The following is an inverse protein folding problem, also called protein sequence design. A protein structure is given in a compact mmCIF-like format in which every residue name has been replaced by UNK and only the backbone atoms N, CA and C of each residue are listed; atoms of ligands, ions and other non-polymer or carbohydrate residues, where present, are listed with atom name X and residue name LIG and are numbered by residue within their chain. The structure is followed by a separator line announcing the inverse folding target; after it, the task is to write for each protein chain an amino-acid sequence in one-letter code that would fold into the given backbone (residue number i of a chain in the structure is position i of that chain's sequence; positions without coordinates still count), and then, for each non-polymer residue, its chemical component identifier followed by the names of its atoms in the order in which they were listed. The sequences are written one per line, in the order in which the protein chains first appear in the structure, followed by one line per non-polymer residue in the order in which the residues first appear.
data_IF_517240501771
#
_entry.id   IF_517240501771
#
_cell.length_a   1.000
_cell.length_b   1.000
_cell.length_c   1.000
_cell.angle_alpha   90.00
_cell.angle_beta   90.00
_cell.angle_gamma   90.00
#
_symmetry.space_group_name_H-M   'P 1'
#
loop_
_entity.id
_entity.type
_entity.pdbx_description
1 polymer ?
#
# COMPACT_ATOMS: atom_id res chain seq x y z
N UNK A 1 -10.88 11.79 3.94
CA UNK A 1 -11.58 10.55 3.94
C UNK A 1 -11.03 9.53 4.44
N UNK A 2 -11.28 8.96 5.73
CA UNK A 2 -10.91 7.72 6.26
C UNK A 2 -10.71 6.07 5.80
N UNK A 3 -9.49 5.79 5.70
CA UNK A 3 -9.89 4.23 5.20
C UNK A 3 -9.35 3.41 5.92
N UNK A 4 -10.18 2.09 5.69
CA UNK A 4 -10.00 1.06 6.27
C UNK A 4 -9.91 -0.04 5.85
N UNK A 5 -10.41 -1.43 6.54
CA UNK A 5 -10.02 -3.26 5.56
C UNK A 5 -11.37 -2.91 5.33
N UNK A 6 -10.95 -3.61 3.41
CA UNK A 6 -12.04 -3.77 2.81
C UNK A 6 -12.15 -4.88 1.79
N UNK A 7 -12.74 -4.91 0.45
CA UNK A 7 -12.34 -6.10 0.00
C UNK A 7 -11.53 -5.71 -1.13
N UNK A 8 -10.50 -4.42 -1.15
CA UNK A 8 -9.69 -4.52 -2.07
C UNK A 8 -7.94 -4.71 -1.67
N UNK A 9 -8.02 -3.80 -0.08
CA UNK A 9 -6.93 -3.94 0.62
C UNK A 9 -6.95 -4.05 2.25
N UNK A 10 -6.18 -4.45 2.65
CA UNK A 10 -6.19 -4.34 3.91
C UNK A 10 -5.05 -3.10 4.48
N UNK A 11 -5.36 -3.09 5.96
CA UNK A 11 -4.37 -1.96 6.65
C UNK A 11 -3.66 -2.72 7.71
N UNK A 12 -2.59 -2.84 7.96
CA UNK A 12 -1.93 -3.05 9.21
C UNK A 12 -2.09 -1.70 10.31
N UNK A 13 -2.11 -2.60 11.37
CA UNK A 13 -2.29 -1.75 12.79
C UNK A 13 -1.43 -0.27 12.68
N UNK A 14 -1.75 0.74 12.53
CA UNK A 14 -0.73 2.07 12.42
C UNK A 14 -0.56 2.63 13.81
N UNK A 15 1.01 2.66 14.21
CA UNK A 15 1.50 3.31 15.34
C UNK A 15 1.94 4.65 15.16
N UNK A 16 1.99 5.10 13.79
CA UNK A 16 2.63 6.53 13.66
C UNK A 16 1.87 7.13 12.32
N UNK A 17 0.84 6.43 12.53
CA UNK A 17 -0.35 6.89 11.62
C UNK A 17 -1.69 6.67 11.72
N UNK A 18 -2.58 8.02 11.00
CA UNK A 18 -4.40 7.94 10.86
C UNK A 18 -4.35 7.67 9.57
N UNK A 19 -5.24 6.48 9.47
CA UNK A 19 -5.76 5.97 8.05
C UNK A 19 -6.89 7.41 7.49
N UNK A 20 -5.87 8.26 7.11
CA UNK A 20 -6.70 9.39 6.61
C UNK A 20 -6.01 9.55 5.22
N UNK A 21 -6.46 9.51 4.36
CA UNK A 21 -6.08 10.48 2.99
C UNK A 21 -7.43 11.48 2.31
N UNK A 22 -7.02 12.02 1.51
CA UNK A 22 -7.48 12.82 0.37
C UNK A 22 -8.32 12.41 -0.49
N UNK A 23 -9.29 12.70 -1.08
CA UNK A 23 -9.91 11.51 -2.10
C UNK A 23 -9.37 11.03 -3.11
N UNK A 24 -8.65 12.29 -3.90
CA UNK A 24 -7.63 11.14 -4.94
C UNK A 24 -6.66 10.73 -4.92
N UNK A 25 -6.24 10.52 -3.44
CA UNK A 25 -5.29 9.75 -2.97
C UNK A 25 -5.59 8.39 -2.62
N UNK A 26 -7.21 8.32 -1.92
CA UNK A 26 -7.99 7.27 -1.62
C UNK A 26 -8.27 6.53 -3.17
N UNK A 27 -8.71 7.17 -4.09
CA UNK A 27 -8.68 6.61 -5.59
C UNK A 27 -7.77 5.87 -5.80
N UNK A 28 -6.92 6.65 -6.32
CA UNK A 28 -5.67 6.02 -6.35
C UNK A 28 -5.22 4.57 -5.81
N UNK A 29 -5.27 4.63 -4.31
CA UNK A 29 -5.07 3.49 -3.83
C UNK A 29 -5.68 2.64 -4.35
N UNK A 30 -7.03 3.05 -4.28
CA UNK A 30 -8.55 2.08 -4.72
C UNK A 30 -8.05 1.18 -5.87
N UNK A 31 -7.86 1.94 -6.75
CA UNK A 31 -6.93 1.24 -8.68
C UNK A 31 -5.98 0.59 -8.14
N UNK A 32 -5.41 0.84 -7.63
CA UNK A 32 -3.91 -0.21 -7.47
C UNK A 32 -4.38 -1.27 -7.00
N UNK A 33 -5.25 -1.28 -5.81
CA UNK A 33 -5.65 -2.42 -5.58
C UNK A 33 -6.29 -3.27 -6.11
N UNK A 34 -7.23 -2.73 -6.78
CA UNK A 34 -7.83 -3.22 -7.79
C UNK A 34 -7.55 -3.95 -8.91
N UNK A 35 -6.49 -3.00 -9.63
CA UNK A 35 -5.22 -3.53 -10.64
C UNK A 35 -4.45 -4.94 -10.25
N UNK A 36 -4.09 -4.65 -8.96
CA UNK A 36 -3.08 -5.96 -8.33
C UNK A 36 -4.38 -6.88 -8.29
N UNK A 37 -5.25 -6.74 -7.73
CA UNK A 37 -6.38 -8.12 -7.82
C UNK A 37 -6.63 -8.48 -9.09
N UNK A 38 -6.98 -7.65 -10.19
CA UNK A 38 -7.21 -8.39 -11.42
C UNK A 38 -6.22 -8.97 -12.14
N UNK A 39 -4.88 -8.38 -11.52
CA UNK A 39 -3.37 -8.84 -12.71
C UNK A 39 -3.50 -10.61 -11.67
N UNK A 40 -3.38 -10.64 -10.73
CA UNK A 40 -3.22 -11.83 -10.10
C UNK A 40 -4.10 -13.02 -10.83
N UNK A 41 -5.38 -12.51 -11.09
CA UNK A 41 -6.53 -13.43 -11.45
C UNK A 41 -5.95 -13.62 -13.01
N UNK A 42 -5.76 -12.68 -13.72
CA UNK A 42 -5.35 -12.52 -15.06
C UNK A 42 -4.00 -13.53 -15.53
N UNK A 43 -3.16 -13.44 -14.52
CA UNK A 43 -1.93 -14.56 -14.62
C UNK A 43 -2.08 -15.95 -14.07
N UNK A 44 -3.74 -16.55 -13.55
CA UNK A 44 -4.04 -17.64 -13.40
C UNK A 44 -3.79 -17.77 -11.99
N UNK A 45 -3.30 -16.87 -10.72
CA UNK A 45 -3.17 -17.15 -9.44
C UNK A 45 -3.98 -16.25 -8.77
N UNK A 46 -4.20 -17.31 -7.61
CA UNK A 46 -5.00 -16.72 -6.28
C UNK A 46 -5.33 -15.25 -6.12
N UNK A 47 -6.20 -14.29 -5.85
CA UNK A 47 -6.64 -13.29 -6.08
C UNK A 47 -5.76 -12.76 -4.72
N UNK A 48 -5.13 -11.60 -4.21
CA UNK A 48 -4.21 -11.11 -3.33
C UNK A 48 -4.68 -9.81 -2.93
N UNK A 49 -4.68 -9.63 -1.64
CA UNK A 49 -5.17 -8.06 -1.43
C UNK A 49 -3.57 -7.41 -0.83
N UNK A 50 -3.09 -6.13 -1.45
CA UNK A 50 -2.49 -5.27 -1.05
C UNK A 50 -2.78 -4.75 0.87
N UNK A 51 -1.46 -4.54 1.28
CA UNK A 51 -1.72 -4.42 2.67
C UNK A 51 -0.81 -2.90 2.99
N UNK A 52 -1.52 -2.06 3.27
CA UNK A 52 -1.16 -0.69 3.93
C UNK A 52 0.05 -0.67 5.44
N UNK A 53 0.80 -0.35 5.32
CA UNK A 53 1.88 -0.15 5.89
C UNK A 53 1.88 1.11 6.70
N UNK A 54 1.70 2.20 6.01
CA UNK A 54 1.80 3.69 6.60
C UNK A 54 0.72 4.36 5.79
N UNK A 55 0.12 5.83 6.50
CA UNK A 55 -1.21 6.69 5.71
C UNK A 55 -0.58 8.11 5.95
N UNK A 56 -1.64 8.84 6.09
CA UNK A 56 -1.28 10.08 6.91
C UNK A 56 -0.41 10.29 8.59
N UNK A 57 0.42 10.86 8.62
CA UNK A 57 0.76 11.27 9.54
C UNK A 57 0.68 12.99 10.20
N UNK A 58 0.33 12.71 11.47
CA UNK A 58 -0.26 14.26 11.85
C UNK A 58 1.30 14.98 12.10
N UNK A 59 1.38 16.47 12.21
CA UNK A 59 2.17 16.95 13.20
C UNK A 59 3.14 16.28 14.43
N UNK A 60 2.46 15.79 15.37
CA UNK A 60 2.29 15.51 16.75
C UNK A 60 3.05 13.83 16.01
N UNK A 61 2.24 13.13 15.14
CA UNK A 61 2.93 11.64 15.19
C UNK A 61 3.95 11.83 14.48
N UNK A 62 4.74 13.05 13.77
CA UNK A 62 6.19 12.97 12.69
C UNK A 62 6.79 13.27 14.31
N UNK A 63 6.79 14.29 15.23
CA UNK A 63 7.24 14.77 16.31
C UNK A 63 7.85 13.26 16.80
N UNK A 64 6.68 12.56 17.67
CA UNK A 64 7.10 11.70 17.81
C UNK A 64 8.07 10.62 17.19
N UNK A 65 7.55 10.71 16.34
CA UNK A 65 8.63 9.30 15.42
C UNK A 65 10.08 10.04 14.99
N UNK A 66 10.31 11.21 14.98
CA UNK A 66 11.91 11.71 15.13
C UNK A 66 12.56 11.61 16.21
N UNK A 67 11.80 11.27 17.81
CA UNK A 67 12.40 11.22 19.00
C UNK A 67 12.63 9.42 18.86
N UNK A 68 12.21 8.79 17.93
CA UNK A 68 12.23 7.44 17.65
C UNK A 68 13.63 7.58 16.43
N UNK A 69 13.23 8.00 15.46
CA UNK A 69 13.94 8.17 14.29
C UNK A 69 14.55 9.77 13.65
N UNK A 70 15.89 10.01 14.11
CA UNK A 70 16.14 11.22 13.48
C UNK A 70 15.80 11.18 12.07
N UNK A 71 15.80 10.30 11.12
CA UNK A 71 15.91 10.83 9.91
C UNK A 71 14.22 11.02 9.18
N UNK A 72 13.11 11.04 10.35
CA UNK A 72 11.72 11.06 10.19
C UNK A 72 11.75 13.08 9.85
N UNK A 73 11.08 13.61 8.36
CA UNK A 73 10.90 14.58 8.43
C UNK A 73 9.80 15.03 9.15
N UNK A 74 9.96 16.48 9.03
CA UNK A 74 8.90 17.24 9.85
C UNK A 74 7.88 17.62 8.89
N UNK A 75 8.02 17.73 7.36
CA UNK A 75 7.53 18.45 6.43
C UNK A 75 7.28 16.97 5.36
N UNK A 76 6.96 16.19 6.34
CA UNK A 76 6.74 14.46 5.59
C UNK A 76 5.35 14.78 4.60
N UNK A 77 5.56 13.94 2.98
CA UNK A 77 4.32 14.43 2.03
C UNK A 77 2.95 13.20 3.20
N UNK A 78 3.17 12.52 3.86
CA UNK A 78 2.29 11.80 4.66
C UNK A 78 1.13 12.90 5.29
N UNK A 79 1.43 13.94 6.32
CA UNK A 79 1.03 14.75 6.54
C UNK A 79 -0.03 15.50 5.59
N UNK A 80 0.03 15.44 4.50
CA UNK A 80 -0.98 16.43 3.44
C UNK A 80 -1.76 15.43 3.33
N UNK A 81 -1.91 13.75 3.21
CA UNK A 81 -2.84 12.69 3.23
C UNK A 81 -3.23 12.60 1.52
N UNK A 82 -1.93 12.71 1.00
CA UNK A 82 -1.55 12.46 -0.51
C UNK A 82 -0.70 11.23 -0.97
N UNK A 83 -0.03 10.39 0.32
CA UNK A 83 1.02 9.62 0.67
C UNK A 83 0.80 8.70 0.95
N UNK A 84 0.93 7.44 0.61
CA UNK A 84 0.79 6.04 1.41
C UNK A 84 1.69 5.11 1.12
N UNK A 85 1.93 4.04 1.62
CA UNK A 85 2.82 3.20 1.63
C UNK A 85 2.22 1.33 1.75
N UNK A 86 2.55 0.89 0.93
CA UNK A 86 2.00 -0.25 0.31
C UNK A 86 3.46 -1.25 0.62
N UNK A 87 2.94 -2.45 1.43
CA UNK A 87 3.99 -3.30 1.38
C UNK A 87 4.22 -4.39 0.46
N UNK A 88 5.42 -4.78 0.06
CA UNK A 88 6.13 -6.06 -0.87
C UNK A 88 6.12 -6.91 -0.30
N UNK A 89 6.01 -7.40 1.02
CA UNK A 89 6.35 -8.66 1.49
C UNK A 89 5.22 -9.15 2.37
N UNK A 90 4.12 -8.55 2.76
CA UNK A 90 3.16 -8.96 3.25
C UNK A 90 1.90 -8.50 1.96
N UNK A 91 0.85 -9.93 2.18
CA UNK A 91 -0.71 -9.58 1.22
C UNK A 91 -0.96 -10.61 1.88
N UNK A 92 -2.17 -10.09 1.51
CA UNK A 92 -3.89 -11.04 1.94
C UNK A 92 -4.17 -12.01 1.11
N UNK A 93 -3.76 -12.97 0.72
CA UNK A 93 -4.51 -14.48 0.11
C UNK A 93 -6.15 -14.02 0.61
N UNK A 94 -7.26 -13.72 -0.89
CA UNK A 94 -8.39 -13.93 -0.78
C UNK A 94 -8.80 -15.16 -0.98
N UNK A 95 -9.61 -15.66 -0.18
CA UNK A 95 -10.20 -17.48 0.06
C UNK A 95 -11.42 -17.30 0.43
N UNK A 96 -12.01 -18.33 -0.35
CA UNK A 96 -13.55 -18.52 -0.60
C UNK A 96 -13.60 -19.94 0.52
N UNK A 97 -14.04 -19.81 2.07
CA UNK A 97 -14.07 -20.64 3.06
C UNK A 97 -14.97 -21.94 2.47
N UNK A 98 -15.78 -21.54 1.51
CA UNK A 98 -16.43 -23.18 0.43
C UNK A 98 -15.79 -23.35 -0.84
N UNK A 99 -14.77 -22.97 -1.00
CA UNK A 99 -13.64 -23.35 -1.95
C UNK A 99 -12.39 -24.36 -1.06
N UNK A 100 -12.10 -25.14 -2.29
CA UNK A 100 -10.33 -26.14 -2.04
C UNK A 100 -9.32 -24.91 -1.44
N UNK A 101 -9.22 -25.45 -0.01
CA UNK A 101 -7.62 -24.73 0.02
C UNK A 101 -6.72 -24.29 -1.49
N UNK A 102 -6.02 -23.27 -1.61
CA UNK A 102 -5.65 -22.28 -2.86
C UNK A 102 -4.48 -22.52 -2.30
N UNK A 103 -3.17 -22.78 -3.42
CA UNK A 103 -1.52 -23.04 -2.96
C UNK A 103 -0.99 -21.63 -3.16
N UNK A 104 -0.04 -21.52 -2.28
CA UNK A 104 0.88 -20.30 -1.80
C UNK A 104 1.56 -19.52 -2.67
N UNK A 105 1.24 -18.58 -2.94
CA UNK A 105 2.19 -17.92 -4.01
C UNK A 105 3.56 -16.99 -3.57
N UNK A 106 4.40 -17.61 -4.00
CA UNK A 106 5.90 -16.58 -3.61
C UNK A 106 5.67 -15.19 -3.31
N UNK A 107 6.24 -14.68 -2.25
CA UNK A 107 6.52 -13.13 -2.14
C UNK A 107 7.02 -12.80 -3.45
N UNK A 108 8.53 -13.22 -3.92
CA UNK A 108 8.56 -12.36 -5.06
C UNK A 108 7.71 -12.66 -5.94
N UNK A 109 7.13 -13.53 -6.66
CA UNK A 109 6.25 -13.04 -7.39
C UNK A 109 4.82 -12.46 -7.53
N UNK A 110 4.93 -11.85 -6.24
CA UNK A 110 3.40 -10.91 -6.04
C UNK A 110 4.20 -9.28 -5.93
N UNK A 111 5.20 -9.43 -5.42
CA UNK A 111 6.26 -8.29 -5.77
C UNK A 111 6.46 -7.51 -6.85
N UNK A 112 6.45 -8.77 -7.92
CA UNK A 112 7.17 -8.02 -9.18
C UNK A 112 5.55 -8.26 -10.12
N UNK A 113 3.93 -8.62 -9.71
CA UNK A 113 3.27 -8.21 -10.06
C UNK A 113 2.02 -6.68 -9.65
N UNK A 114 2.85 -6.38 -8.06
CA UNK A 114 2.58 -5.14 -7.54
C UNK A 114 3.46 -4.40 -8.26
N UNK A 115 4.78 -4.36 -8.86
CA UNK A 115 5.70 -3.43 -9.34
C UNK A 115 5.09 -3.52 -10.80
N UNK A 116 4.70 -4.20 -11.53
CA UNK A 116 4.33 -4.14 -12.86
C UNK A 116 3.24 -2.88 -12.90
N UNK A 117 2.15 -3.14 -11.65
CA UNK A 117 0.66 -2.58 -11.14
C UNK A 117 1.28 -0.91 -11.49
N UNK A 118 2.28 -0.68 -10.28
CA UNK A 118 2.74 0.70 -10.02
C UNK A 118 3.15 1.36 -11.35
N UNK A 119 4.39 0.69 -12.22
CA UNK A 119 4.73 1.21 -12.77
C UNK A 119 3.32 1.40 -14.14
N UNK A 120 2.96 1.05 -14.30
CA UNK A 120 1.49 1.20 -14.91
C UNK A 120 0.94 2.48 -14.69
N UNK A 121 0.64 2.76 -13.22
CA UNK A 121 -0.31 3.99 -12.61
C UNK A 121 0.84 4.93 -12.94
N UNK A 122 2.42 4.38 -12.39
CA UNK A 122 3.34 6.00 -13.22
C UNK A 122 3.12 6.44 -14.21
N UNK A 123 3.15 5.37 -15.41
CA UNK A 123 3.01 5.92 -16.76
C UNK A 123 1.80 6.57 -17.34
N UNK A 124 0.76 6.55 -16.53
CA UNK A 124 -0.84 6.85 -16.71
C UNK A 124 -1.02 8.11 -16.02
N UNK A 125 0.33 8.91 -15.38
CA UNK A 125 0.69 10.05 -14.39
C UNK A 125 -0.33 10.41 -13.40
N UNK A 126 -0.92 8.88 -12.20
CA UNK A 126 -1.61 9.11 -11.62
C UNK A 126 -1.16 9.24 -10.08
N UNK A 127 0.20 8.95 -10.18
CA UNK A 127 0.82 8.97 -8.52
C UNK A 127 2.34 8.95 -9.14
N UNK A 128 3.41 9.25 -8.34
CA UNK A 128 4.54 8.52 -8.12
C UNK A 128 5.37 7.89 -7.56
N UNK A 129 6.03 6.71 -7.86
CA UNK A 129 6.44 5.45 -6.91
C UNK A 129 7.78 5.72 -6.09
N UNK A 130 7.96 5.56 -5.05
CA UNK A 130 9.53 5.38 -4.75
C UNK A 130 9.33 3.93 -4.07
N UNK A 131 10.82 2.94 -4.58
CA UNK A 131 11.23 1.88 -3.91
C UNK A 131 11.92 1.98 -2.65
N UNK A 132 11.31 1.47 -1.59
CA UNK A 132 12.08 1.43 -0.02
C UNK A 132 12.54 0.41 0.45
N UNK A 133 13.82 -0.25 0.67
CA UNK A 133 14.47 -1.71 1.13
C UNK A 133 15.01 -1.76 2.11
N UNK A 134 15.21 -0.37 2.46
CA UNK A 134 16.33 -0.44 3.76
C UNK A 134 15.62 -1.13 5.43
N UNK A 135 14.58 -0.32 5.51
CA UNK A 135 14.44 -0.31 6.80
C UNK A 135 12.25 -0.52 6.74
N UNK A 136 12.14 -0.80 5.71
CA UNK A 136 10.23 -0.94 5.29
C UNK A 136 10.34 -1.80 4.30
N UNK A 137 10.07 -2.42 3.99
CA UNK A 137 9.65 -3.14 2.71
C UNK A 137 8.50 -3.00 1.99
N UNK A 138 8.49 -1.56 1.30
CA UNK A 138 7.43 -1.40 1.30
C UNK A 138 7.39 0.24 -0.25
N UNK A 139 6.89 0.03 -1.07
CA UNK A 139 6.54 1.32 -2.14
C UNK A 139 5.92 2.47 -1.58
N UNK A 140 6.62 3.44 -1.56
CA UNK A 140 6.02 4.56 -0.68
C UNK A 140 5.44 5.20 -2.24
N UNK A 141 4.17 5.76 -1.98
CA UNK A 141 3.15 6.22 -3.11
C UNK A 141 2.50 7.56 -3.20
N UNK A 142 3.17 8.59 -3.80
CA UNK A 142 2.22 9.91 -4.05
C UNK A 142 0.76 10.17 -4.53
N UNK A 143 -0.14 10.36 -4.82
CA UNK A 143 -0.96 10.21 -5.85
C UNK A 143 -0.73 11.81 -6.41
N UNK A 144 -0.76 12.28 -6.96
CA UNK A 144 -0.95 13.24 -8.28
C UNK A 144 -2.47 14.21 -8.10
#
# INVERSE_FOLDING_TARGET
MFVGDNPYYDIKKLTHSIPYLVPRAAICLEEIARAFMDSCVVKGLPMHKVVLTSVLRTEKDVKKLRRVNANASQNSCHQHGTTFDISYNHFTMVQDPNSAPKQPVPMSRLKQILAEVLEDQRNLGTCYVKYEYRRSACFHITAR
#
